data_IF_817217402288
#
_entry.id   IF_817217402288
#
_cell.length_a   1.000
_cell.length_b   1.000
_cell.length_c   1.000
_cell.angle_alpha   90.00
_cell.angle_beta   90.00
_cell.angle_gamma   90.00
#
_symmetry.space_group_name_H-M   'P 1'
#
loop_
_entity.id
_entity.type
_entity.pdbx_description
1 polymer ?
#
# COMPACT_ATOMS: atom_id res chain seq x y z
N UNK A 1 27.90 2.05 -0.77
CA UNK A 1 26.34 2.65 -0.01
C UNK A 1 26.60 2.24 1.62
N UNK A 2 26.23 2.74 2.82
CA UNK A 2 26.18 2.83 3.80
C UNK A 2 24.84 2.63 3.86
N UNK A 3 24.26 1.35 4.13
CA UNK A 3 22.73 1.34 4.26
C UNK A 3 22.05 1.86 5.78
N UNK A 4 21.35 2.85 6.03
CA UNK A 4 20.42 3.03 7.44
C UNK A 4 19.79 1.63 8.03
N UNK A 5 20.08 1.82 9.29
CA UNK A 5 19.64 0.92 10.11
C UNK A 5 18.22 1.69 10.49
N UNK A 6 17.03 1.13 10.73
CA UNK A 6 15.69 1.27 11.20
C UNK A 6 15.58 0.95 12.39
N UNK A 7 15.47 1.58 13.49
CA UNK A 7 14.80 0.86 14.75
C UNK A 7 13.48 0.50 14.05
N UNK A 8 12.82 -0.77 15.01
CA UNK A 8 11.52 -1.06 14.86
C UNK A 8 10.56 -0.72 16.75
N UNK A 9 10.11 0.06 16.60
CA UNK A 9 9.37 0.20 17.77
C UNK A 9 8.52 -0.72 18.04
N UNK A 10 8.24 -0.91 18.90
CA UNK A 10 7.45 -2.09 20.36
C UNK A 10 5.88 -1.48 19.58
N UNK A 11 5.06 -2.48 19.20
CA UNK A 11 3.62 -2.49 19.24
C UNK A 11 3.08 -3.64 19.77
N UNK A 12 1.65 -3.83 20.40
CA UNK A 12 0.99 -5.02 20.51
C UNK A 12 1.25 -5.96 19.25
N UNK A 13 0.87 -7.13 20.12
CA UNK A 13 1.50 -8.03 18.55
C UNK A 13 0.12 -8.76 17.96
N UNK A 14 0.15 -7.80 16.30
CA UNK A 14 -1.05 -8.14 15.53
C UNK A 14 -0.91 -9.62 15.17
N UNK A 15 -2.06 -9.82 15.54
CA UNK A 15 -2.41 -11.65 15.22
C UNK A 15 -2.36 -11.81 13.54
N UNK A 16 -1.83 -13.19 13.29
CA UNK A 16 -1.92 -13.84 12.24
C UNK A 16 -3.12 -13.82 11.18
N UNK A 17 -3.05 -12.89 10.29
CA UNK A 17 -4.36 -13.84 9.69
C UNK A 17 -4.10 -13.81 7.99
N UNK A 18 -5.25 -15.04 8.00
CA UNK A 18 -4.95 -15.95 6.81
C UNK A 18 -5.52 -15.12 6.08
N UNK A 19 -5.14 -15.54 4.65
CA UNK A 19 -6.00 -15.05 3.06
C UNK A 19 -6.53 -15.52 2.49
N UNK A 20 -7.65 -15.06 2.45
CA UNK A 20 -8.43 -15.93 1.67
C UNK A 20 -9.62 -15.44 0.63
N UNK A 21 -10.02 -16.23 -0.07
CA UNK A 21 -10.77 -15.84 -1.33
C UNK A 21 -12.48 -16.21 -1.56
N UNK A 22 -13.29 -15.41 -1.50
CA UNK A 22 -14.64 -15.33 -0.91
C UNK A 22 -15.50 -14.54 -2.36
N UNK A 23 -16.38 -15.18 -3.29
CA UNK A 23 -16.61 -14.52 -4.28
C UNK A 23 -15.76 -14.19 -5.65
N UNK A 24 -14.75 -14.20 -5.50
CA UNK A 24 -13.61 -14.06 -6.27
C UNK A 24 -12.58 -12.55 -6.07
N UNK A 25 -12.78 -12.26 -4.26
CA UNK A 25 -12.99 -10.82 -3.97
C UNK A 25 -11.65 -11.59 -2.66
N UNK A 26 -10.66 -10.65 -2.36
CA UNK A 26 -9.64 -10.97 -1.08
C UNK A 26 -10.02 -10.60 -0.07
N UNK A 27 -10.01 -11.61 1.44
CA UNK A 27 -10.95 -11.80 2.45
C UNK A 27 -9.75 -11.94 3.29
N UNK A 28 -9.93 -11.42 4.73
CA UNK A 28 -8.63 -11.90 5.50
C UNK A 28 -9.44 -12.62 6.51
N UNK A 29 -9.53 -14.08 7.09
CA UNK A 29 -9.56 -14.56 8.39
C UNK A 29 -8.90 -13.91 9.76
N UNK A 30 -9.80 -13.06 10.23
CA UNK A 30 -9.60 -12.67 12.07
C UNK A 30 -9.90 -12.98 13.06
N UNK A 31 -9.87 -13.16 14.15
CA UNK A 31 -10.45 -13.54 15.09
C UNK A 31 -11.95 -13.57 15.60
N UNK A 32 -12.30 -11.92 14.95
CA UNK A 32 -13.83 -11.99 14.88
C UNK A 32 -14.46 -12.63 13.75
N UNK A 33 -13.86 -12.42 12.67
CA UNK A 33 -14.87 -13.43 11.17
C UNK A 33 -14.08 -12.89 10.21
N UNK A 34 -14.24 -13.08 9.20
CA UNK A 34 -13.67 -13.27 7.82
C UNK A 34 -14.10 -11.92 7.21
N UNK A 35 -12.90 -11.14 6.87
CA UNK A 35 -13.15 -9.56 6.61
C UNK A 35 -12.92 -8.96 5.21
N UNK A 36 -13.85 -8.66 4.01
CA UNK A 36 -13.15 -8.11 2.50
C UNK A 36 -11.91 -7.06 3.08
N UNK A 37 -10.73 -7.01 1.81
CA UNK A 37 -9.69 -6.73 2.23
C UNK A 37 -10.33 -5.18 1.54
N UNK A 38 -9.75 -3.95 2.10
CA UNK A 38 -9.65 -2.60 1.61
C UNK A 38 -9.66 -2.38 0.35
N UNK A 39 -8.54 -2.78 -0.41
CA UNK A 39 -8.71 -3.08 -1.45
C UNK A 39 -9.37 -3.39 -2.38
N UNK A 40 -10.42 -4.61 -1.87
CA UNK A 40 -11.62 -5.45 -2.54
C UNK A 40 -12.72 -4.33 -2.09
N UNK A 41 -12.72 -3.92 -1.31
CA UNK A 41 -14.00 -2.83 -1.00
C UNK A 41 -13.75 -1.79 -2.38
N UNK A 42 -12.59 -1.12 -2.22
CA UNK A 42 -12.19 -0.04 -3.27
C UNK A 42 -12.56 0.10 -5.05
N UNK A 43 -11.99 -1.59 -5.09
CA UNK A 43 -12.09 -2.18 -6.51
C UNK A 43 -13.01 -1.88 -6.88
N UNK A 44 -14.90 -1.79 -6.28
CA UNK A 44 -15.84 -1.52 -7.12
C UNK A 44 -15.98 0.34 -7.06
N UNK A 45 -15.11 0.83 -6.96
CA UNK A 45 -15.55 2.76 -7.42
C UNK A 45 -14.78 2.40 -8.82
N UNK A 46 -13.77 1.57 -9.05
CA UNK A 46 -12.64 1.79 -9.81
C UNK A 46 -13.60 1.04 -11.06
N UNK A 47 -14.25 0.38 -11.21
CA UNK A 47 -14.99 -0.38 -11.78
C UNK A 47 -15.25 -0.25 -13.50
N UNK A 48 -15.91 0.49 -13.62
CA UNK A 48 -16.92 1.40 -14.96
C UNK A 48 -15.49 2.14 -15.56
N UNK A 49 -14.61 2.56 -14.48
CA UNK A 49 -13.49 2.94 -15.37
C UNK A 49 -12.21 2.45 -15.98
N UNK A 50 -11.97 0.90 -15.53
CA UNK A 50 -11.59 -0.02 -15.87
C UNK A 50 -11.88 -0.69 -16.92
N UNK A 51 -13.44 -0.54 -17.09
CA UNK A 51 -14.23 -1.49 -18.25
C UNK A 51 -14.47 -0.49 -19.06
N UNK A 52 -14.08 0.80 -19.34
CA UNK A 52 -14.39 1.53 -20.28
C UNK A 52 -13.08 1.65 -20.87
N UNK A 53 -11.59 1.81 -19.96
CA UNK A 53 -10.40 1.38 -20.29
C UNK A 53 -10.00 0.49 -21.16
N UNK A 54 -10.73 -0.64 -20.94
CA UNK A 54 -10.60 -1.99 -21.21
C UNK A 54 -11.06 -2.38 -22.72
N UNK A 55 -12.44 -1.41 -22.84
CA UNK A 55 -12.85 -1.71 -24.29
C UNK A 55 -12.17 -0.81 -25.21
N UNK A 56 -11.48 0.49 -24.88
CA UNK A 56 -10.84 1.51 -25.53
C UNK A 56 -9.73 0.79 -26.14
N UNK A 57 -8.93 0.08 -25.09
CA UNK A 57 -7.35 -0.56 -25.61
C UNK A 57 -7.24 -1.92 -26.18
N UNK A 58 -8.09 -2.39 -25.37
CA UNK A 58 -8.55 -4.25 -26.11
C UNK A 58 -8.07 -4.94 -25.29
N UNK A 59 -8.89 -6.01 -24.58
CA UNK A 59 -8.51 -7.09 -23.91
C UNK A 59 -7.16 -7.46 -23.59
N UNK A 60 -6.46 -7.91 -24.96
CA UNK A 60 -5.08 -8.23 -24.58
C UNK A 60 -4.39 -7.47 -24.50
N UNK A 61 -4.05 -6.48 -24.76
CA UNK A 61 -3.07 -5.16 -24.52
C UNK A 61 -3.35 -4.65 -22.98
N UNK A 62 -5.13 -4.64 -22.30
CA UNK A 62 -4.69 -4.35 -21.16
C UNK A 62 -4.45 -5.25 -20.52
N UNK A 63 -4.35 -6.73 -20.70
CA UNK A 63 -4.07 -7.71 -19.65
C UNK A 63 -2.36 -7.68 -19.72
N UNK A 64 -2.13 -7.48 -20.91
CA UNK A 64 -0.58 -7.00 -20.73
C UNK A 64 -0.22 -5.76 -19.86
N UNK A 65 -0.89 -4.72 -20.00
CA UNK A 65 -0.06 -3.75 -19.19
C UNK A 65 -0.21 -3.96 -17.99
N UNK A 66 -0.97 -4.22 -17.18
CA UNK A 66 -2.14 -4.69 -15.88
C UNK A 66 -1.07 -5.78 -15.34
N UNK A 67 -0.58 -6.83 -16.22
CA UNK A 67 0.62 -7.98 -15.56
C UNK A 67 1.91 -7.11 -15.59
N UNK A 68 2.56 -6.01 -16.67
CA UNK A 68 3.42 -5.81 -16.12
C UNK A 68 3.69 -4.26 -15.03
N UNK A 69 2.46 -3.73 -14.82
CA UNK A 69 2.76 -2.99 -13.43
C UNK A 69 2.36 -3.91 -12.76
N UNK A 70 1.74 -5.19 -12.15
CA UNK A 70 1.52 -5.59 -11.47
C UNK A 70 2.91 -5.88 -10.73
N UNK A 71 4.00 -6.89 -11.62
CA UNK A 71 4.93 -7.39 -11.45
C UNK A 71 6.13 -6.04 -11.06
N UNK A 72 5.78 -5.42 -11.97
CA UNK A 72 6.63 -3.75 -11.55
C UNK A 72 5.95 -3.55 -9.58
N UNK A 73 4.98 -3.55 -9.33
CA UNK A 73 4.78 -2.91 -8.09
C UNK A 73 5.22 -4.22 -7.04
N UNK A 74 5.41 -5.36 -7.61
CA UNK A 74 5.10 -6.47 -6.62
C UNK A 74 6.89 -6.65 -6.35
N UNK A 75 7.69 -5.99 -7.29
CA UNK A 75 9.37 -6.01 -7.46
C UNK A 75 9.88 -5.06 -6.92
N UNK A 76 8.83 -3.74 -6.70
CA UNK A 76 9.31 -2.43 -6.10
C UNK A 76 9.10 -2.64 -4.23
N UNK A 77 8.03 -2.93 -4.20
CA UNK A 77 7.47 -3.11 -2.78
C UNK A 77 8.24 -4.59 -1.95
N UNK A 78 9.20 -5.33 -2.88
CA UNK A 78 9.64 -6.29 -2.07
C UNK A 78 10.97 -5.81 -1.83
N UNK A 79 11.79 -4.80 -2.63
CA UNK A 79 12.98 -4.44 -2.57
C UNK A 79 12.27 -2.99 -0.94
N UNK A 80 11.62 -2.22 -1.40
CA UNK A 80 11.10 -1.61 0.04
C UNK A 80 11.25 -2.56 0.54
N UNK A 81 10.53 -3.36 1.39
CA UNK A 81 10.52 -4.50 2.59
C UNK A 81 11.57 -4.85 3.13
N UNK A 82 12.68 -5.34 2.02
CA UNK A 82 13.90 -5.74 2.58
C UNK A 82 14.77 -4.62 3.08
N UNK A 83 14.73 -3.72 2.31
CA UNK A 83 15.24 -2.57 2.82
C UNK A 83 15.23 -2.16 4.20
N UNK A 84 13.48 -1.65 4.46
CA UNK A 84 13.39 -1.24 5.89
C UNK A 84 13.13 -2.39 7.18
N UNK A 85 13.49 -3.64 6.61
CA UNK A 85 13.40 -4.88 7.64
C UNK A 85 14.94 -4.93 8.15
N UNK A 86 15.76 -3.86 7.46
CA UNK A 86 17.32 -3.86 7.44
C UNK A 86 17.59 -5.45 7.13
N UNK A 87 17.09 -6.66 5.92
CA UNK A 87 17.33 -7.52 5.51
C UNK A 87 18.36 -7.65 4.33
N UNK A 88 19.06 -7.04 4.06
CA UNK A 88 20.35 -6.74 3.44
C UNK A 88 21.58 -6.93 3.94
N UNK A 89 22.42 -8.09 3.79
CA UNK A 89 23.14 -8.76 4.59
C UNK A 89 24.82 -7.85 3.82
N UNK A 90 24.53 -8.18 2.28
CA UNK A 90 25.86 -7.54 1.45
C UNK A 90 25.00 -6.97 0.62
N UNK A 91 25.29 -5.30 0.22
CA UNK A 91 24.72 -4.47 -0.90
C UNK A 91 24.94 -5.01 -2.27
N UNK A 92 26.23 -5.33 -2.07
CA UNK A 92 26.71 -5.62 -3.70
C UNK A 92 25.61 -6.99 -4.48
N UNK A 93 25.44 -8.35 -3.73
CA UNK A 93 24.60 -9.36 -4.25
C UNK A 93 23.57 -8.68 -4.22
N UNK A 94 22.39 -8.06 -3.27
CA UNK A 94 21.52 -7.28 -3.86
C UNK A 94 20.93 -6.41 -4.63
N UNK A 95 22.14 -5.96 -4.89
CA UNK A 95 21.86 -4.83 -5.96
C UNK A 95 22.35 -5.77 -7.34
N UNK A 96 23.25 -6.81 -7.29
CA UNK A 96 23.72 -7.72 -8.32
C UNK A 96 22.04 -8.42 -9.02
N UNK A 97 21.36 -8.95 -7.98
CA UNK A 97 20.21 -9.82 -8.02
C UNK A 97 19.55 -8.64 -8.80
N UNK A 98 18.84 -7.38 -8.04
CA UNK A 98 17.76 -6.81 -8.46
C UNK A 98 18.03 -6.52 -9.94
N UNK A 99 19.39 -5.68 -9.98
CA UNK A 99 19.65 -5.19 -11.42
C UNK A 99 19.13 -6.39 -12.45
N UNK A 100 19.86 -7.66 -11.95
CA UNK A 100 19.97 -9.04 -12.96
C UNK A 100 17.74 -9.15 -13.51
N UNK A 101 17.87 -9.05 -12.31
CA UNK A 101 15.77 -9.33 -12.50
C UNK A 101 15.21 -8.17 -13.24
N UNK A 102 15.25 -6.61 -12.51
CA UNK A 102 14.56 -5.82 -13.43
C UNK A 102 15.54 -4.04 -12.67
N UNK A 103 16.13 -3.84 -13.76
CA UNK A 103 17.01 -2.77 -13.63
C UNK A 103 16.54 -1.45 -13.40
N UNK A 104 15.10 -1.16 -14.13
CA UNK A 104 14.11 0.23 -14.21
C UNK A 104 13.78 -0.02 -12.66
N UNK A 105 12.94 -1.15 -11.94
CA UNK A 105 12.89 -1.25 -10.85
C UNK A 105 13.81 -0.86 -9.46
N UNK A 106 15.32 -1.02 -10.17
CA UNK A 106 16.09 -0.97 -9.37
C UNK A 106 16.30 0.57 -9.07
N UNK A 107 16.52 1.09 -10.44
CA UNK A 107 17.05 2.77 -10.41
C UNK A 107 15.76 3.50 -9.47
N UNK A 108 14.32 3.12 -10.01
CA UNK A 108 13.08 3.54 -9.30
C UNK A 108 13.11 3.62 -7.42
N UNK A 109 13.76 1.97 -7.01
CA UNK A 109 14.08 2.22 -5.64
C UNK A 109 15.14 2.91 -5.10
N UNK A 110 16.49 2.91 -6.02
CA UNK A 110 17.37 3.84 -5.61
C UNK A 110 17.32 5.15 -5.09
N UNK A 111 16.05 5.91 -6.16
CA UNK A 111 16.12 7.20 -6.26
C UNK A 111 15.05 7.40 -5.33
N UNK A 112 13.96 6.30 -4.98
CA UNK A 112 13.25 6.28 -3.44
C UNK A 112 13.47 6.41 -1.93
N UNK A 113 14.91 5.88 -1.72
CA UNK A 113 15.66 5.52 -0.66
C UNK A 113 16.29 6.67 -0.24
N UNK A 114 16.87 7.40 -1.42
CA UNK A 114 17.42 8.37 -1.05
C UNK A 114 16.79 9.69 -0.36
N UNK A 115 15.57 9.60 -1.06
CA UNK A 115 14.37 10.62 0.12
C UNK A 115 13.76 9.96 1.34
N UNK A 116 13.61 8.67 1.07
CA UNK A 116 12.75 8.05 2.34
C UNK A 116 13.99 8.29 3.59
N UNK A 117 15.58 7.52 3.26
CA UNK A 117 16.12 7.91 4.18
C UNK A 117 16.61 9.40 5.22
N UNK A 118 15.76 10.24 4.76
CA UNK A 118 15.85 11.38 4.86
C UNK A 118 14.50 12.05 6.14
N UNK A 119 13.12 11.17 5.83
CA UNK A 119 12.09 11.00 5.97
C UNK A 119 11.78 10.21 7.03
N UNK A 120 11.99 9.21 6.84
CA UNK A 120 11.29 7.99 7.60
C UNK A 120 12.67 7.94 9.06
N UNK A 121 11.56 7.95 10.07
CA UNK A 121 12.34 7.46 11.39
C UNK A 121 11.83 6.29 12.32
N UNK A 122 11.48 6.13 13.29
CA UNK A 122 11.16 4.70 13.79
C UNK A 122 9.82 4.48 13.00
N UNK A 123 10.09 3.16 12.51
CA UNK A 123 9.17 1.94 12.29
C UNK A 123 8.37 1.48 13.03
N UNK A 124 6.76 1.20 13.02
CA UNK A 124 5.91 0.35 13.47
C UNK A 124 5.70 -1.04 13.03
N UNK A 125 5.29 -1.03 11.37
CA UNK A 125 4.57 -1.98 10.61
C UNK A 125 5.26 -2.14 9.21
N UNK A 126 5.97 -3.22 9.08
CA UNK A 126 6.22 -3.49 7.03
C UNK A 126 5.82 -4.72 6.68
N UNK A 127 4.73 -4.51 6.01
CA UNK A 127 3.74 -5.76 4.82
C UNK A 127 2.98 -6.32 6.04
N UNK A 128 2.49 -5.83 7.23
CA UNK A 128 2.01 -5.99 8.37
C UNK A 128 0.42 -6.25 8.08
N UNK A 129 -0.25 -7.25 8.24
CA UNK A 129 -1.94 -7.45 8.23
C UNK A 129 -2.49 -6.86 9.17
N UNK A 130 -3.27 -5.56 9.10
CA UNK A 130 -3.91 -5.26 9.81
C UNK A 130 -5.68 -5.72 9.92
N UNK A 131 -6.33 -5.88 10.64
CA UNK A 131 -7.83 -5.47 10.70
C UNK A 131 -8.55 -4.21 11.54
N UNK A 132 -9.89 -4.31 11.44
CA UNK A 132 -11.05 -2.96 11.95
C UNK A 132 -11.95 -3.91 12.23
N UNK A 133 -12.08 -4.39 13.67
CA UNK A 133 -13.60 -5.05 14.02
C UNK A 133 -14.88 -3.91 14.11
N UNK A 134 -14.77 -2.20 13.97
CA UNK A 134 -15.73 -1.17 13.53
C UNK A 134 -15.74 -1.35 12.41
N UNK A 135 -14.73 -1.15 11.14
CA UNK A 135 -15.25 -1.09 10.02
C UNK A 135 -15.38 -2.37 9.34
N UNK A 136 -14.82 -3.17 10.28
CA UNK A 136 -15.49 -4.90 9.13
C UNK A 136 -14.36 -5.10 7.90
N UNK A 137 -12.84 -4.47 8.01
CA UNK A 137 -12.31 -4.67 6.98
C UNK A 137 -11.20 -5.15 7.32
N UNK A 138 -10.09 -5.41 6.71
CA UNK A 138 -8.55 -5.91 6.78
C UNK A 138 -7.77 -5.53 5.25
N UNK A 139 -6.50 -5.87 5.66
CA UNK A 139 -5.65 -5.68 4.44
C UNK A 139 -4.16 -5.88 5.31
N UNK A 140 -3.25 -5.79 3.95
CA UNK A 140 -1.97 -5.44 4.44
C UNK A 140 -1.46 -4.49 4.54
N UNK A 141 -0.62 -3.82 5.01
CA UNK A 141 -0.04 -2.14 5.13
C UNK A 141 1.24 -2.26 4.38
N UNK A 142 1.70 -1.38 3.84
CA UNK A 142 2.87 -1.32 3.30
C UNK A 142 3.89 -1.14 4.36
N UNK A 143 3.84 -0.18 5.18
CA UNK A 143 4.51 0.63 6.30
C UNK A 143 3.69 1.51 6.76
N UNK A 144 4.32 1.47 8.27
CA UNK A 144 3.45 2.35 9.48
C UNK A 144 4.86 2.96 9.92
N UNK A 145 5.20 4.12 10.35
CA UNK A 145 6.66 4.46 10.34
C UNK A 145 6.35 6.40 10.74
N UNK A 146 7.11 6.79 11.75
CA UNK A 146 7.32 8.28 11.81
C UNK A 146 8.04 8.78 10.37
N UNK A 147 7.07 9.76 9.71
CA UNK A 147 7.10 10.43 8.67
C UNK A 147 7.59 11.86 8.64
N UNK A 148 8.70 12.12 8.71
CA UNK A 148 9.11 14.11 9.33
C UNK A 148 8.85 13.71 11.01
N UNK A 149 9.29 12.79 11.59
CA UNK A 149 8.79 12.96 13.46
C UNK A 149 6.65 12.77 13.30
N UNK A 150 5.85 12.19 12.44
CA UNK A 150 4.88 12.07 12.66
C UNK A 150 4.25 10.41 12.51
N UNK A 151 3.83 9.61 13.01
CA UNK A 151 3.09 8.71 12.77
C UNK A 151 2.41 8.40 12.03
N UNK A 152 2.92 7.68 11.15
CA UNK A 152 1.51 7.36 9.38
C UNK A 152 2.00 6.25 8.66
N UNK A 153 0.75 6.40 7.94
CA UNK A 153 0.80 4.75 7.06
C UNK A 153 1.68 5.83 5.96
N UNK A 154 2.52 4.87 5.08
CA UNK A 154 3.40 4.97 3.88
C UNK A 154 2.87 3.82 2.88
N UNK A 155 2.37 4.57 2.19
CA UNK A 155 1.73 3.52 0.76
C UNK A 155 3.11 3.85 -0.46
N UNK A 156 3.32 2.59 -0.51
CA UNK A 156 4.17 2.91 -1.90
C UNK A 156 3.27 2.59 -3.23
N UNK A 157 3.63 3.10 -4.17
CA UNK A 157 2.81 2.57 -5.65
C UNK A 157 3.88 3.47 -6.49
N UNK A 158 3.51 2.65 -7.82
CA UNK A 158 4.56 2.73 -8.97
C UNK A 158 3.49 2.94 -10.34
N UNK A 159 3.90 3.89 -11.12
CA UNK A 159 3.26 4.77 -11.95
C UNK A 159 4.05 4.61 -13.34
N UNK A 160 3.24 4.54 -14.74
CA UNK A 160 3.68 4.48 -15.85
C UNK A 160 4.03 6.06 -15.78
N UNK A 161 3.33 6.93 -15.42
CA UNK A 161 3.13 8.46 -15.57
C UNK A 161 2.58 9.12 -14.21
N UNK A 162 3.22 10.34 -14.23
CA UNK A 162 2.84 10.97 -13.21
C UNK A 162 1.67 11.31 -12.65
N UNK A 163 0.56 11.31 -11.27
CA UNK A 163 -0.72 11.29 -10.83
C UNK A 163 -1.24 12.70 -10.77
N UNK A 164 -2.04 13.06 -10.76
CA UNK A 164 -2.71 13.28 -10.48
C UNK A 164 -3.37 13.35 -9.21
N UNK A 165 -3.71 14.48 -8.11
CA UNK A 165 -3.98 14.27 -6.82
C UNK A 165 -5.43 13.53 -6.69
N UNK A 166 -6.39 13.96 -7.93
CA UNK A 166 -7.88 14.21 -8.22
C UNK A 166 -7.75 12.07 -8.37
N UNK A 167 -6.57 11.74 -9.16
CA UNK A 167 -6.39 10.20 -9.84
C UNK A 167 -6.26 9.11 -8.74
N UNK A 168 -6.26 9.76 -7.60
CA UNK A 168 -5.92 8.58 -6.37
C UNK A 168 -6.37 8.72 -5.09
N UNK A 169 -7.33 9.19 -5.04
CA UNK A 169 -8.27 9.43 -3.91
C UNK A 169 -8.68 8.07 -3.21
N UNK A 170 -8.97 6.79 -4.03
CA UNK A 170 -8.71 5.25 -3.63
C UNK A 170 -7.37 5.04 -2.84
N UNK A 171 -6.21 5.95 -3.14
CA UNK A 171 -5.00 5.82 -2.19
C UNK A 171 -5.33 6.27 -0.65
N UNK A 172 -6.32 7.50 -0.65
CA UNK A 172 -5.83 8.31 0.64
C UNK A 172 -7.06 7.17 1.55
N UNK A 173 -8.16 6.58 0.78
CA UNK A 173 -9.64 5.95 1.58
C UNK A 173 -8.83 4.76 2.02
N UNK A 174 -7.46 4.06 1.12
CA UNK A 174 -7.08 2.83 1.67
C UNK A 174 -5.93 3.15 2.96
N UNK A 175 -5.24 3.78 2.62
CA UNK A 175 -4.21 4.48 3.66
C UNK A 175 -5.00 4.91 5.34
N UNK A 176 -6.22 5.91 5.05
CA UNK A 176 -7.16 6.14 6.36
C UNK A 176 -7.64 4.55 6.60
N UNK A 177 -7.82 3.59 6.18
CA UNK A 177 -8.60 2.56 6.62
C UNK A 177 -7.29 1.75 7.17
N UNK A 178 -6.29 1.93 6.89
CA UNK A 178 -4.48 1.38 7.69
C UNK A 178 -4.65 1.99 9.02
N UNK A 179 -4.62 3.83 8.80
CA UNK A 179 -4.55 4.04 9.89
C UNK A 179 -5.35 3.96 11.25
N UNK A 180 -6.49 4.03 10.84
CA UNK A 180 -8.05 3.57 11.84
C UNK A 180 -7.71 1.88 12.41
N UNK A 181 -7.11 0.91 11.09
CA UNK A 181 -6.88 0.10 11.83
C UNK A 181 -5.67 -0.83 13.01
N UNK A 182 -4.72 -0.15 12.28
CA UNK A 182 -3.05 0.36 13.13
C UNK A 182 -3.77 1.15 14.69
N UNK A 183 -4.52 2.35 14.65
CA UNK A 183 -5.05 3.00 16.18
C UNK A 183 -5.82 2.09 16.59
N UNK A 184 -6.56 1.13 16.12
CA UNK A 184 -7.73 0.65 16.89
C UNK A 184 -7.13 -0.72 17.57
N UNK A 185 -5.97 -1.25 16.60
CA UNK A 185 -4.99 -2.83 17.27
C UNK A 185 -3.99 -2.50 18.18
N UNK A 186 -3.35 -1.31 18.00
CA UNK A 186 -2.36 -0.83 18.66
C UNK A 186 -2.68 0.51 19.97
N UNK A 187 -3.59 1.21 19.99
CA UNK A 187 -3.91 2.52 20.82
C UNK A 187 -3.08 3.51 20.33
N UNK A 188 -1.89 3.47 19.67
CA UNK A 188 -1.09 4.25 19.19
C UNK A 188 -1.91 5.54 17.86
N UNK A 189 -2.17 6.52 17.93
CA UNK A 189 -2.33 7.42 17.02
C UNK A 189 -1.78 7.52 15.79
N UNK A 190 -2.22 7.23 14.90
CA UNK A 190 -1.82 7.13 13.16
C UNK A 190 -2.50 8.59 12.60
N UNK A 191 -1.98 9.61 12.01
CA UNK A 191 -3.10 10.79 11.84
C UNK A 191 -2.61 11.38 10.68
N UNK A 192 -1.74 10.85 9.96
CA UNK A 192 -0.91 11.27 8.15
C UNK A 192 -0.73 10.22 7.58
N UNK A 193 -1.33 10.37 6.34
CA UNK A 193 -0.63 9.36 5.12
C UNK A 193 0.06 10.31 4.35
N UNK A 194 1.24 9.26 3.65
CA UNK A 194 2.11 9.39 2.73
C UNK A 194 1.74 8.45 1.95
N UNK A 195 1.23 9.00 0.58
CA UNK A 195 1.22 8.31 -0.64
C UNK A 195 2.27 8.68 -1.39
N UNK A 196 3.65 7.37 -1.58
CA UNK A 196 4.81 7.75 -1.94
C UNK A 196 4.36 6.72 -3.48
N UNK A 197 4.37 7.80 -4.60
CA UNK A 197 4.44 6.96 -6.40
C UNK A 197 5.30 7.70 -6.65
N UNK A 198 6.29 6.24 -7.36
CA UNK A 198 7.22 6.34 -8.40
C UNK A 198 6.74 5.79 -9.65
N UNK A 199 7.09 7.26 -10.47
CA UNK A 199 6.76 7.34 -11.67
C UNK A 199 7.64 6.42 -12.89
N UNK A 200 7.55 5.88 -14.02
CA UNK A 200 8.92 5.73 -14.69
C UNK A 200 9.50 6.75 -15.36
N UNK A 201 9.47 7.93 -14.65
CA UNK A 201 9.99 9.22 -15.06
C UNK A 201 11.44 9.35 -14.11
N UNK A 202 11.37 8.69 -13.02
CA UNK A 202 12.24 8.56 -11.71
C UNK A 202 12.23 9.83 -11.01
N UNK A 203 11.20 10.80 -11.14
CA UNK A 203 11.09 11.59 -9.96
C UNK A 203 9.69 11.44 -9.10
N UNK A 204 9.92 10.58 -7.87
CA UNK A 204 8.71 10.63 -7.02
C UNK A 204 7.66 11.75 -6.48
N UNK A 205 6.72 11.66 -6.85
CA UNK A 205 5.32 12.41 -6.13
C UNK A 205 4.90 11.72 -4.91
N UNK A 206 4.98 13.07 -3.75
CA UNK A 206 5.19 12.37 -2.30
C UNK A 206 3.47 12.92 -1.92
N UNK A 207 2.43 12.84 -1.64
CA UNK A 207 1.41 13.41 -1.61
C UNK A 207 1.03 13.13 0.18
N UNK A 208 0.70 14.33 0.92
CA UNK A 208 0.72 14.14 2.28
C UNK A 208 -0.61 14.75 2.98
N UNK A 209 -1.48 13.73 3.69
CA UNK A 209 -2.65 14.11 3.92
C UNK A 209 -3.03 13.79 5.39
N UNK A 210 -3.90 14.46 5.96
CA UNK A 210 -4.66 14.10 7.30
C UNK A 210 -5.83 13.10 7.22
N UNK A 211 -5.84 11.61 8.20
CA UNK A 211 -6.21 11.18 7.67
C UNK A 211 -7.61 10.90 7.95
N UNK A 212 -8.17 12.15 8.98
CA UNK A 212 -9.27 12.55 9.07
C UNK A 212 -10.15 13.33 7.96
N UNK A 213 -9.86 13.81 7.15
CA UNK A 213 -9.88 14.41 5.82
C UNK A 213 -10.92 13.00 4.43
N UNK A 214 -10.68 12.27 5.11
CA UNK A 214 -10.98 10.83 4.03
C UNK A 214 -11.68 9.45 5.19
N UNK A 215 -12.07 9.88 6.35
CA UNK A 215 -12.42 9.07 7.24
C UNK A 215 -14.15 8.82 6.69
N UNK A 216 -14.72 9.74 6.19
CA UNK A 216 -15.99 10.03 5.66
C UNK A 216 -16.14 9.07 4.16
N UNK A 217 -15.30 9.35 3.65
CA UNK A 217 -15.36 8.72 2.76
C UNK A 217 -14.79 7.10 2.54
N UNK A 218 -14.27 7.13 3.65
CA UNK A 218 -13.68 5.50 4.00
C UNK A 218 -15.22 4.55 4.35
N UNK A 219 -16.20 5.76 5.18
CA UNK A 219 -17.56 4.80 5.75
C UNK A 219 -17.92 4.86 4.45
N UNK A 220 -18.09 5.67 3.89
CA UNK A 220 -19.32 5.78 2.73
C UNK A 220 -18.50 4.61 1.51
N UNK A 221 -17.69 4.13 1.44
CA UNK A 221 -17.07 3.71 0.60
C UNK A 221 -17.16 1.91 0.85
N UNK A 222 -17.28 1.66 2.31
CA UNK A 222 -17.38 0.32 2.87
C UNK A 222 -18.79 0.93 2.74
N UNK A 223 -20.18 1.33 2.83
CA UNK A 223 -21.41 1.50 2.61
C UNK A 223 -22.11 0.73 1.52
N UNK A 224 -21.39 1.40 0.38
CA UNK A 224 -21.38 1.20 -1.19
C UNK A 224 -21.17 -0.36 -1.63
N UNK A 225 -19.93 -0.73 -0.75
CA UNK A 225 -19.74 -2.24 -1.10
C UNK A 225 -20.37 -2.89 -0.40
N UNK A 226 -21.07 -2.91 1.06
CA UNK A 226 -22.12 -3.81 1.68
C UNK A 226 -23.54 -3.45 0.69
N UNK A 227 -23.86 -2.33 0.32
CA UNK A 227 -24.88 -2.85 -0.44
C UNK A 227 -24.67 -3.08 -2.12
N UNK A 228 -23.59 -3.33 -2.72
CA UNK A 228 -23.04 -4.01 -3.71
C UNK A 228 -23.27 -5.56 -3.64
N UNK A 229 -22.44 -5.90 -2.32
CA UNK A 229 -22.87 -7.57 -2.18
C UNK A 229 -24.09 -7.94 -2.28
N UNK A 230 -25.01 -6.94 -1.73
CA UNK A 230 -26.60 -7.69 -1.78
C UNK A 230 -27.09 -7.51 -2.76
N UNK A 231 -26.75 -6.77 -3.71
CA UNK A 231 -27.16 -6.96 -5.18
C UNK A 231 -26.60 -8.20 -6.21
N UNK A 232 -26.17 -8.31 -6.16
CA UNK A 232 -24.98 -10.04 -6.36
C UNK A 232 -24.55 -10.76 -5.92
#
# INVERSE_FOLDING_TARGET
MILKNYDRKLIPELPKLVRTNIGGRRHYDTPSGSYPSITSVLSIRDKEGIIEWRKRVGNEEANRIMRKAATRGTQFHSLMEKYFLNEIDDFDSFSGEALAKNPGVWFLFLESIQILEKKVGDIYCIEDYLYSDEYKVAGAVDMIAEYDGITSVVDFKTSNKDKKEEWIENYFIQGTAYAKMFTERTNIPCDQLVIFIMPDSGVPQIFIKSVDDYTSLLITAIEDFKSYQQKT
#
